data_IF_063958994776
#
_entry.id   IF_063958994776
#
_cell.length_a   1.000
_cell.length_b   1.000
_cell.length_c   1.000
_cell.angle_alpha   90.00
_cell.angle_beta   90.00
_cell.angle_gamma   90.00
#
_symmetry.space_group_name_H-M   'P 1'
#
loop_
_entity.id
_entity.type
_entity.pdbx_description
1 polymer ?
#
# COMPACT_ATOMS: atom_id res chain seq x y z
N UNK A 1 -14.86 -5.35 18.46
CA UNK A 1 -13.58 -4.78 17.50
C UNK A 1 -14.57 -3.87 16.27
N UNK A 2 -14.08 -2.68 16.20
CA UNK A 2 -14.58 -2.03 15.39
C UNK A 2 -13.71 -2.76 14.02
N UNK A 3 -14.17 -2.70 12.96
CA UNK A 3 -14.00 -3.28 11.69
C UNK A 3 -13.24 -2.28 11.44
N UNK A 4 -11.78 -2.67 11.07
CA UNK A 4 -10.96 -1.39 10.27
C UNK A 4 -11.74 -1.31 9.09
N UNK A 5 -12.00 -0.02 8.80
CA UNK A 5 -12.14 0.18 7.59
C UNK A 5 -11.74 0.29 6.42
N UNK A 6 -11.83 -0.13 4.97
CA UNK A 6 -11.15 -0.97 4.18
C UNK A 6 -10.92 -0.22 3.26
N UNK A 7 -9.39 0.68 3.06
CA UNK A 7 -9.63 1.68 2.61
C UNK A 7 -9.63 1.55 0.82
N UNK A 8 -10.38 2.56 0.03
CA UNK A 8 -10.59 2.38 -0.97
C UNK A 8 -9.34 2.79 -2.21
N UNK A 9 -8.45 3.94 -1.86
CA UNK A 9 -7.63 4.44 -2.45
C UNK A 9 -6.57 5.08 -1.01
N UNK A 10 -5.36 4.92 -1.34
CA UNK A 10 -3.91 5.08 -0.56
C UNK A 10 -3.58 6.48 -0.70
N UNK A 11 -2.78 6.96 -0.18
CA UNK A 11 -1.82 8.10 -0.62
C UNK A 11 -0.24 7.71 0.00
N UNK A 12 0.38 7.36 -1.03
CA UNK A 12 1.35 6.19 -0.53
C UNK A 12 3.03 7.48 -0.76
N UNK A 13 4.03 7.63 0.30
CA UNK A 13 4.58 9.17 0.43
C UNK A 13 6.20 8.64 0.26
N UNK A 14 6.35 6.96 -0.49
CA UNK A 14 7.61 6.48 -1.01
C UNK A 14 8.64 8.05 -2.11
N UNK A 15 9.64 8.53 -1.91
CA UNK A 15 10.52 9.26 -2.59
C UNK A 15 9.97 11.08 -2.62
N UNK A 16 9.07 11.34 -1.20
CA UNK A 16 9.14 12.51 -1.24
C UNK A 16 9.93 13.23 -0.03
N UNK A 17 10.67 12.98 0.03
CA UNK A 17 12.12 13.22 1.08
C UNK A 17 11.49 14.28 2.36
N UNK A 18 12.18 15.55 2.35
CA UNK A 18 11.73 17.15 3.13
C UNK A 18 10.08 17.22 2.95
N UNK A 19 9.57 16.93 1.43
CA UNK A 19 8.62 17.29 1.57
C UNK A 19 7.43 16.50 2.29
N UNK A 20 7.78 15.29 2.94
CA UNK A 20 6.75 14.11 3.20
C UNK A 20 5.77 14.99 3.88
N UNK A 21 5.81 15.76 4.85
CA UNK A 21 5.12 16.18 5.96
C UNK A 21 4.05 17.27 5.10
N UNK A 22 4.43 17.97 4.20
CA UNK A 22 3.98 18.89 3.89
C UNK A 22 2.65 18.41 2.93
N UNK A 23 2.87 17.14 2.12
CA UNK A 23 2.28 16.66 1.12
C UNK A 23 1.31 15.87 1.96
N UNK A 24 1.94 14.57 3.24
CA UNK A 24 0.76 14.39 3.96
C UNK A 24 -0.40 14.91 4.70
N UNK A 25 0.06 16.38 4.82
CA UNK A 25 -1.08 17.38 5.33
C UNK A 25 -2.11 17.79 4.30
N UNK A 26 -1.27 17.97 3.30
CA UNK A 26 -2.03 18.02 1.81
C UNK A 26 -3.69 17.53 1.52
N UNK A 27 -2.86 15.94 1.56
CA UNK A 27 -3.20 14.52 0.98
C UNK A 27 -5.12 14.56 2.31
N UNK A 28 -4.51 14.74 3.27
CA UNK A 28 -5.00 14.57 4.24
C UNK A 28 -6.46 15.44 4.56
N UNK A 29 -6.02 16.90 4.28
CA UNK A 29 -6.92 18.04 4.03
C UNK A 29 -7.98 17.82 2.78
N UNK A 30 -7.31 17.20 1.88
CA UNK A 30 -8.15 17.00 0.49
C UNK A 30 -8.64 15.67 0.37
N UNK A 31 -8.77 14.87 1.79
CA UNK A 31 -10.02 13.98 2.43
C UNK A 31 -9.16 12.59 2.10
N UNK A 32 -8.01 12.00 1.73
CA UNK A 32 -7.45 11.17 1.89
C UNK A 32 -7.67 10.69 3.26
N UNK A 33 -7.44 9.33 3.57
CA UNK A 33 -7.64 8.75 5.30
C UNK A 33 -6.68 7.30 5.49
N UNK A 34 -6.21 6.68 3.88
CA UNK A 34 -4.66 6.13 4.16
C UNK A 34 -4.11 6.51 3.64
N UNK A 35 -2.75 6.24 4.37
CA UNK A 35 -1.44 6.89 4.44
C UNK A 35 -0.71 5.38 4.22
N UNK A 36 -0.04 4.98 3.22
CA UNK A 36 1.05 4.19 3.29
C UNK A 36 2.55 4.75 3.69
N UNK A 37 3.32 3.89 4.09
CA UNK A 37 5.19 4.77 4.62
C UNK A 37 6.01 3.27 4.35
N UNK A 38 6.81 3.76 4.96
CA UNK A 38 7.53 2.13 5.43
C UNK A 38 8.53 2.82 6.42
N UNK A 39 9.37 1.95 7.25
CA UNK A 39 10.69 1.82 8.39
C UNK A 39 11.79 1.94 7.25
N UNK A 40 12.14 2.68 6.25
CA UNK A 40 13.32 2.51 5.26
C UNK A 40 13.65 4.13 5.07
N UNK A 41 14.80 4.65 6.03
CA UNK A 41 15.10 5.65 5.58
C UNK A 41 15.73 5.81 4.06
N UNK A 42 15.72 5.20 3.31
CA UNK A 42 16.78 5.13 2.39
C UNK A 42 15.39 6.06 0.95
N UNK A 43 14.10 5.91 1.10
CA UNK A 43 13.25 5.83 0.33
C UNK A 43 11.95 6.72 1.04
N UNK A 44 11.94 6.60 2.20
CA UNK A 44 10.76 6.93 2.73
C UNK A 44 11.26 8.14 4.08
N UNK A 45 10.29 8.87 4.46
CA UNK A 45 10.45 10.06 5.34
C UNK A 45 9.19 9.81 6.45
N UNK A 46 9.26 8.89 7.13
CA UNK A 46 8.54 8.05 8.11
C UNK A 46 8.17 8.81 9.85
N UNK A 47 9.44 9.89 9.86
CA UNK A 47 8.66 11.18 11.08
C UNK A 47 8.17 12.29 10.32
N UNK A 48 8.53 12.22 9.02
CA UNK A 48 7.92 13.50 8.15
C UNK A 48 6.31 13.22 8.39
N UNK A 49 5.82 11.41 7.39
CA UNK A 49 4.33 11.20 8.20
C UNK A 49 3.99 11.59 9.47
N UNK A 50 4.61 11.36 10.00
CA UNK A 50 4.31 11.15 11.63
C UNK A 50 3.81 12.82 12.21
N UNK A 51 4.56 13.64 11.80
CA UNK A 51 4.49 15.02 12.05
C UNK A 51 3.29 15.60 11.43
N UNK A 52 2.83 15.05 10.17
CA UNK A 52 2.32 15.17 8.86
C UNK A 52 0.92 15.19 9.33
N UNK A 53 0.44 13.91 10.34
CA UNK A 53 -0.52 13.41 10.49
C UNK A 53 -0.91 14.42 11.90
N UNK A 54 0.12 13.93 12.43
CA UNK A 54 -0.11 15.15 13.96
C UNK A 54 -0.87 16.67 13.61
N UNK A 55 -0.15 17.05 12.83
CA UNK A 55 -0.71 18.34 11.97
C UNK A 55 -1.94 18.62 11.70
N UNK A 56 -2.91 17.51 11.27
CA UNK A 56 -4.41 16.96 11.27
C UNK A 56 -5.20 17.25 11.77
N UNK A 57 -4.44 16.07 13.06
CA UNK A 57 -5.34 15.74 13.71
C UNK A 57 -6.12 16.64 14.82
N UNK A 58 -7.24 16.91 14.85
CA UNK A 58 -8.42 18.45 15.82
C UNK A 58 -9.48 17.21 16.27
N UNK A 59 -10.51 18.52 16.45
CA UNK A 59 -11.97 17.82 16.96
C UNK A 59 -12.66 17.02 16.03
N UNK A 60 -12.13 17.24 14.88
CA UNK A 60 -12.99 17.09 13.69
C UNK A 60 -12.19 15.43 12.75
N UNK A 61 -11.35 14.97 13.46
CA UNK A 61 -10.44 13.94 12.60
C UNK A 61 -9.47 13.20 13.62
N UNK A 62 -9.80 12.21 14.65
CA UNK A 62 -9.13 11.19 14.84
C UNK A 62 -7.81 10.59 14.40
N UNK A 63 -7.25 9.99 15.25
CA UNK A 63 -6.25 8.72 14.49
C UNK A 63 -7.41 7.57 14.27
N UNK A 64 -8.29 7.00 14.66
CA UNK A 64 -9.03 6.44 14.04
C UNK A 64 -9.66 6.57 12.57
N UNK A 65 -9.58 7.51 12.60
CA UNK A 65 -10.20 8.21 11.31
C UNK A 65 -9.42 7.85 10.45
N UNK A 66 -8.43 7.09 10.42
CA UNK A 66 -6.83 7.31 9.20
C UNK A 66 -6.32 5.61 9.50
N UNK A 67 -6.17 5.09 8.58
CA UNK A 67 -5.79 3.68 8.05
C UNK A 67 -3.93 4.29 7.69
N UNK A 68 -3.53 3.56 8.87
CA UNK A 68 -1.94 3.83 8.79
C UNK A 68 -1.16 2.53 8.64
N UNK A 69 -0.72 2.49 7.15
CA UNK A 69 -0.14 1.54 7.03
C UNK A 69 1.35 1.95 6.66
N UNK A 70 2.57 1.23 7.53
CA UNK A 70 3.88 1.00 7.68
C UNK A 70 4.51 -0.61 7.23
N UNK A 71 6.02 -0.34 7.05
CA UNK A 71 6.76 -1.92 6.58
C UNK A 71 7.65 -2.10 7.34
N UNK A 72 7.98 -3.48 7.62
CA UNK A 72 9.65 -4.01 7.87
C UNK A 72 10.03 -4.22 7.16
N UNK A 73 11.17 -3.58 6.46
CA UNK A 73 11.84 -3.76 5.05
C UNK A 73 13.37 -4.62 5.90
N UNK A 74 13.67 -5.87 5.36
CA UNK A 74 15.06 -6.70 5.70
C UNK A 74 16.15 -5.94 5.31
N UNK A 75 17.14 -6.34 5.80
CA UNK A 75 18.64 -5.75 6.25
C UNK A 75 18.86 -5.35 4.02
N UNK A 76 18.39 -6.36 3.60
CA UNK A 76 18.80 -6.29 1.75
C UNK A 76 18.39 -5.13 1.26
N UNK A 77 17.15 -4.52 1.99
CA UNK A 77 16.40 -3.39 1.15
C UNK A 77 16.59 -2.06 1.60
N UNK A 78 17.39 -1.66 2.94
CA UNK A 78 17.77 -0.86 3.80
C UNK A 78 19.25 -0.37 3.13
N UNK A 79 19.20 1.25 4.03
CA UNK A 79 20.51 1.41 3.42
C UNK A 79 21.35 1.30 4.64
N UNK A 80 22.69 0.62 4.44
CA UNK A 80 23.59 -0.10 5.44
C UNK A 80 23.88 1.08 6.62
N UNK A 81 23.94 2.33 5.73
CA UNK A 81 24.15 3.73 6.96
C UNK A 81 22.76 4.00 7.91
N UNK A 82 21.86 3.88 7.56
CA UNK A 82 20.49 4.45 8.31
C UNK A 82 19.90 3.31 8.63
N UNK A 83 20.09 2.16 8.89
CA UNK A 83 19.41 0.95 8.69
C UNK A 83 18.57 1.47 10.22
N UNK A 84 16.97 1.32 10.33
CA UNK A 84 16.70 1.90 11.46
C UNK A 84 15.94 0.76 12.83
N UNK A 85 17.11 -0.12 12.79
CA UNK A 85 17.38 -1.38 13.74
C UNK A 85 18.59 -2.25 14.02
N UNK A 86 18.79 -2.77 15.23
CA UNK A 86 20.40 -3.55 14.99
C UNK A 86 20.45 -4.69 13.50
N UNK A 87 21.36 -4.48 12.67
CA UNK A 87 21.43 -5.47 11.53
C UNK A 87 22.36 -6.57 11.74
N UNK A 88 22.47 -6.81 13.23
CA UNK A 88 23.37 -8.11 13.72
C UNK A 88 22.23 -9.20 14.64
N UNK A 89 21.02 -8.12 15.37
CA UNK A 89 20.05 -8.85 15.85
C UNK A 89 19.52 -9.75 15.20
N UNK A 90 19.18 -11.05 16.04
CA UNK A 90 18.22 -11.91 15.51
C UNK A 90 16.78 -10.98 14.81
N UNK A 91 16.14 -12.03 13.81
CA UNK A 91 15.51 -11.50 12.41
C UNK A 91 14.20 -10.64 13.00
N UNK A 92 13.66 -11.89 14.42
CA UNK A 92 12.18 -11.66 15.41
C UNK A 92 12.54 -10.12 15.78
N UNK A 93 14.12 -9.75 16.20
CA UNK A 93 14.25 -8.57 17.20
C UNK A 93 14.28 -7.59 16.32
N UNK A 94 15.21 -7.89 15.16
CA UNK A 94 15.08 -6.63 13.99
C UNK A 94 13.42 -5.85 13.78
N UNK A 95 12.74 -7.23 13.62
CA UNK A 95 11.29 -6.98 13.59
C UNK A 95 10.68 -5.85 14.44
N UNK A 96 10.90 -6.29 15.54
CA UNK A 96 10.39 -5.72 16.87
C UNK A 96 11.26 -4.24 17.02
N UNK A 97 12.31 -4.11 16.72
CA UNK A 97 12.88 -2.65 16.77
C UNK A 97 12.57 -2.05 15.58
N UNK A 98 12.35 -2.50 14.29
CA UNK A 98 11.59 -1.66 13.30
C UNK A 98 10.30 -1.16 13.56
N UNK A 99 9.18 -2.36 14.11
CA UNK A 99 8.17 -1.94 14.89
C UNK A 99 8.29 -0.67 15.85
N UNK A 100 8.84 -0.61 16.84
CA UNK A 100 9.18 0.08 17.75
C UNK A 100 10.06 1.58 17.14
N UNK A 101 10.50 1.24 16.40
CA UNK A 101 11.10 2.86 15.58
C UNK A 101 9.73 3.14 14.64
N UNK A 102 8.91 2.74 14.24
CA UNK A 102 7.84 3.01 13.24
C UNK A 102 6.76 3.98 14.17
N UNK A 103 6.48 2.96 15.32
CA UNK A 103 5.18 3.65 16.36
C UNK A 103 5.96 5.00 16.66
N UNK A 104 7.48 5.19 17.00
CA UNK A 104 8.06 6.42 17.75
C UNK A 104 7.55 7.68 16.39
N UNK A 105 8.40 7.02 15.17
CA UNK A 105 8.11 7.75 13.94
C UNK A 105 6.85 8.40 13.51
N UNK A 106 6.05 7.56 13.79
CA UNK A 106 4.62 8.04 13.24
C UNK A 106 3.54 8.40 14.83
N UNK A 107 4.46 8.51 15.57
CA UNK A 107 3.88 9.04 16.99
C UNK A 107 2.12 8.80 16.96
N UNK A 108 2.03 7.08 17.27
CA UNK A 108 0.84 6.27 17.31
C UNK A 108 1.41 5.36 18.20
N UNK A 109 0.53 4.68 18.93
CA UNK A 109 0.51 3.40 19.84
C UNK A 109 0.04 2.27 18.83
N UNK A 110 -0.23 1.99 17.51
CA UNK A 110 -0.78 1.27 17.12
C UNK A 110 -0.64 1.52 15.64
N UNK A 111 -0.27 0.23 14.39
CA UNK A 111 -0.64 0.64 13.03
C UNK A 111 -1.90 -0.29 12.59
N UNK A 112 -2.98 0.29 11.92
CA UNK A 112 -4.03 -0.44 10.99
C UNK A 112 -3.42 -1.66 10.35
N UNK A 113 -1.96 -1.59 9.19
CA UNK A 113 -1.35 -2.40 8.71
C UNK A 113 -0.29 -2.29 8.74
N UNK A 114 0.74 -3.73 9.60
CA UNK A 114 2.27 -3.91 9.09
C UNK A 114 2.44 -4.66 8.16
N UNK A 115 3.44 -4.56 6.95
CA UNK A 115 3.88 -4.77 5.84
C UNK A 115 4.84 -5.43 6.04
N UNK A 116 5.32 -6.76 5.59
CA UNK A 116 6.53 -7.29 5.14
C UNK A 116 6.87 -6.78 3.72
N UNK A 117 7.77 -5.91 3.60
CA UNK A 117 8.01 -5.57 2.49
C UNK A 117 8.09 -5.87 1.34
N UNK A 118 9.36 -6.91 1.67
CA UNK A 118 9.38 -8.05 0.50
C UNK A 118 9.60 -9.71 1.27
N UNK A 119 9.35 -10.68 0.35
CA UNK A 119 9.46 -12.17 1.07
C UNK A 119 11.50 -12.01 1.16
N UNK A 120 12.04 -12.43 2.47
CA UNK A 120 13.35 -12.84 2.61
C UNK A 120 13.84 -13.85 2.00
N UNK A 121 15.19 -14.34 1.35
CA UNK A 121 15.72 -14.95 0.70
C UNK A 121 15.11 -16.11 0.69
N UNK A 122 14.55 -16.82 2.05
CA UNK A 122 14.13 -17.90 1.56
C UNK A 122 12.40 -18.02 2.55
N UNK A 123 11.93 -19.27 2.49
CA UNK A 123 10.39 -19.38 2.71
C UNK A 123 10.71 -19.63 4.46
N UNK A 124 11.79 -20.05 4.92
CA UNK A 124 12.10 -20.72 6.49
C UNK A 124 11.93 -18.93 7.02
N UNK A 125 12.85 -17.98 6.38
CA UNK A 125 13.45 -16.48 7.21
C UNK A 125 11.92 -15.98 6.51
N UNK A 126 11.43 -15.92 6.12
CA UNK A 126 9.95 -15.15 5.79
C UNK A 126 8.92 -15.57 7.13
N UNK A 127 8.59 -16.71 6.78
CA UNK A 127 7.79 -17.53 8.03
C UNK A 127 8.56 -17.20 9.23
N UNK A 128 9.83 -17.03 9.80
CA UNK A 128 10.38 -16.33 10.82
C UNK A 128 9.90 -14.95 11.43
N UNK A 129 9.98 -13.79 9.87
CA UNK A 129 9.32 -12.77 10.35
C UNK A 129 8.48 -12.33 10.20
N UNK A 130 7.53 -13.45 9.60
CA UNK A 130 6.06 -13.42 9.79
C UNK A 130 5.53 -13.71 11.24
N UNK A 131 6.07 -14.86 11.97
CA UNK A 131 5.77 -15.05 13.23
C UNK A 131 5.95 -13.46 14.22
N UNK A 132 7.40 -12.82 14.12
CA UNK A 132 7.77 -12.39 15.23
C UNK A 132 6.62 -10.69 14.56
N UNK A 133 5.98 -10.89 13.22
CA UNK A 133 4.58 -9.87 13.31
C UNK A 133 3.89 -10.49 13.57
N UNK A 134 3.64 -11.53 13.87
CA UNK A 134 1.71 -12.24 14.18
C UNK A 134 2.18 -12.13 15.61
N UNK A 135 2.82 -11.92 16.75
CA UNK A 135 3.22 -11.76 18.28
C UNK A 135 3.14 -10.11 17.94
N UNK A 136 3.68 -9.52 17.55
CA UNK A 136 3.01 -7.57 17.29
C UNK A 136 1.21 -7.56 17.12
N UNK A 137 1.22 -8.18 16.28
CA UNK A 137 -0.94 -8.09 16.34
C UNK A 137 -1.17 -8.72 17.11
N UNK A 138 -1.01 -9.85 18.04
CA UNK A 138 -1.62 -10.50 19.06
C UNK A 138 -1.53 -9.63 20.48
N UNK A 139 -0.27 -8.59 20.19
CA UNK A 139 0.00 -7.43 21.91
C UNK A 139 -0.89 -5.96 21.27
N UNK A 140 -1.66 -6.14 19.95
CA UNK A 140 -2.80 -5.23 19.53
C UNK A 140 -2.05 -4.17 18.52
N UNK A 141 -0.43 -4.36 18.43
CA UNK A 141 0.58 -3.47 18.03
C UNK A 141 -0.01 -3.02 16.53
N UNK A 142 -0.55 -3.73 15.65
CA UNK A 142 -1.04 -3.88 14.01
C UNK A 142 -2.23 -5.14 14.03
N UNK A 143 -3.00 -3.79 13.64
CA UNK A 143 -4.74 -4.61 12.91
C UNK A 143 -4.88 -5.57 12.46
N UNK A 144 -3.96 -5.52 11.06
CA UNK A 144 -3.57 -6.26 9.86
C UNK A 144 -2.56 -6.65 9.47
N UNK A 145 -1.47 -7.56 9.05
CA UNK A 145 -0.84 -8.08 8.50
C UNK A 145 -0.50 -8.24 7.22
N UNK A 146 0.57 -7.80 6.35
CA UNK A 146 0.37 -7.87 4.78
C UNK A 146 2.13 -8.19 4.29
N UNK A 147 1.87 -8.41 2.71
CA UNK A 147 3.15 -8.61 2.61
C UNK A 147 3.41 -7.59 0.82
N UNK A 148 4.13 -7.54 0.46
CA UNK A 148 4.50 -6.82 -0.49
C UNK A 148 5.74 -7.75 -1.00
N UNK A 149 5.63 -7.01 -2.33
CA UNK A 149 6.68 -7.53 -3.76
C UNK A 149 6.87 -9.02 -3.59
N UNK A 150 5.72 -9.68 -4.03
CA UNK A 150 5.51 -11.31 -3.53
C UNK A 150 4.98 -11.58 -5.16
N UNK A 151 5.77 -11.81 -5.85
CA UNK A 151 5.28 -11.80 -6.99
C UNK A 151 5.04 -13.53 -7.43
N UNK A 152 5.57 -14.26 -6.88
CA UNK A 152 5.13 -15.72 -6.48
C UNK A 152 3.94 -16.36 -5.90
N UNK A 153 3.34 -16.68 -6.89
CA UNK A 153 1.70 -16.81 -6.31
C UNK A 153 2.48 -18.23 -5.32
N UNK A 154 2.97 -19.37 -5.23
CA UNK A 154 3.07 -20.57 -5.14
C UNK A 154 3.42 -20.58 -3.35
N UNK A 155 4.35 -19.60 -3.23
CA UNK A 155 5.28 -18.55 -1.95
C UNK A 155 4.01 -17.99 -1.67
N UNK A 156 3.36 -17.31 -1.97
CA UNK A 156 2.09 -16.65 -1.23
C UNK A 156 1.08 -17.60 -0.39
N UNK A 157 0.72 -18.99 -1.45
CA UNK A 157 -0.04 -19.48 -1.00
C UNK A 157 0.96 -20.28 0.04
N UNK A 158 1.93 -20.70 0.22
CA UNK A 158 2.71 -21.16 1.44
C UNK A 158 2.92 -20.49 2.75
N UNK A 159 2.96 -19.16 2.43
CA UNK A 159 3.00 -17.93 3.35
C UNK A 159 1.32 -18.90 4.51
N UNK A 160 0.11 -18.43 2.86
CA UNK A 160 -1.27 -18.00 3.59
C UNK A 160 -1.05 -19.79 4.50
N UNK A 161 -1.13 -20.31 3.98
CA UNK A 161 -1.22 -21.59 4.29
C UNK A 161 -0.50 -22.16 6.12
N UNK A 162 0.64 -21.59 6.30
CA UNK A 162 1.35 -21.95 7.58
C UNK A 162 1.46 -20.65 8.32
N UNK A 163 0.58 -19.58 8.34
CA UNK A 163 0.43 -18.71 9.00
C UNK A 163 -0.67 -18.18 10.01
N UNK A 164 -0.20 -18.38 10.88
CA UNK A 164 -1.07 -18.22 11.83
C UNK A 164 -2.66 -16.96 11.74
N UNK A 165 -1.74 -15.97 11.79
CA UNK A 165 -2.58 -14.65 11.48
C UNK A 165 -2.44 -14.36 9.46
N UNK A 166 -3.30 -14.51 9.32
CA UNK A 166 -3.26 -14.59 7.96
C UNK A 166 -2.82 -12.81 7.45
N UNK A 167 -1.81 -13.25 5.92
CA UNK A 167 -1.86 -11.80 5.05
C UNK A 167 -3.55 -11.78 4.85
N UNK A 168 -3.56 -9.81 5.74
CA UNK A 168 -4.62 -9.39 4.93
C UNK A 168 -4.60 -8.35 3.80
N UNK A 169 -3.13 -8.01 3.48
CA UNK A 169 -2.88 -7.57 2.40
C UNK A 169 -1.98 -7.42 1.76
N UNK A 170 -1.90 -7.98 0.31
CA UNK A 170 -0.96 -8.21 -0.62
C UNK A 170 -0.59 -6.57 -1.47
N UNK A 171 0.41 -6.25 -1.37
CA UNK A 171 0.93 -4.71 -1.71
C UNK A 171 1.79 -5.10 -3.32
N UNK A 172 2.20 -4.69 -4.44
CA UNK A 172 2.61 -5.46 -5.49
C UNK A 172 2.56 -3.89 -6.17
N UNK A 173 3.75 -4.14 -6.91
CA UNK A 173 3.99 -3.50 -8.08
C UNK A 173 3.26 -4.18 -9.33
N UNK A 174 2.15 -2.89 -10.06
CA UNK A 174 1.12 -3.25 -11.01
C UNK A 174 1.74 -2.92 -12.44
N UNK A 175 2.35 -4.14 -13.16
CA UNK A 175 3.01 -3.58 -14.37
C UNK A 175 3.08 -5.11 -15.32
N UNK A 176 3.11 -4.75 -16.61
CA UNK A 176 2.88 -5.79 -17.49
C UNK A 176 4.28 -6.91 -17.29
N UNK A 177 5.17 -7.00 -16.68
CA UNK A 177 6.22 -8.19 -16.65
C UNK A 177 5.72 -8.81 -15.97
N UNK A 178 4.67 -8.64 -14.69
CA UNK A 178 4.44 -9.77 -13.74
C UNK A 178 2.80 -9.90 -14.33
N UNK A 179 2.42 -9.93 -15.74
CA UNK A 179 1.30 -10.21 -16.16
C UNK A 179 -0.10 -9.19 -15.01
N UNK A 180 0.69 -8.37 -14.24
CA UNK A 180 -0.43 -7.03 -14.09
C UNK A 180 -0.62 -8.15 -12.68
N UNK A 181 -0.09 -9.43 -12.15
CA UNK A 181 -0.61 -10.20 -10.66
C UNK A 181 -1.73 -11.00 -10.75
N UNK A 182 -2.10 -11.73 -11.92
CA UNK A 182 -3.74 -11.85 -12.32
C UNK A 182 -4.14 -12.82 -11.59
N UNK A 183 -3.18 -14.12 -11.21
CA UNK A 183 -3.31 -14.91 -10.51
C UNK A 183 -3.47 -14.62 -9.03
N UNK A 184 -2.35 -13.70 -8.91
CA UNK A 184 -2.35 -13.12 -7.15
C UNK A 184 -3.75 -12.40 -7.13
N UNK A 185 -3.80 -11.30 -7.72
CA UNK A 185 -5.17 -10.95 -7.31
C UNK A 185 -6.58 -12.21 -7.62
N UNK A 186 -6.71 -12.81 -8.00
CA UNK A 186 -7.54 -13.97 -7.83
C UNK A 186 -7.43 -15.14 -6.79
N UNK A 187 -6.53 -15.16 -6.30
CA UNK A 187 -5.86 -15.79 -4.95
C UNK A 187 -6.53 -15.03 -3.81
N UNK A 188 -6.23 -13.85 -4.01
CA UNK A 188 -6.74 -12.82 -3.38
C UNK A 188 -7.77 -12.59 -3.09
N UNK A 189 -8.65 -12.54 -3.76
CA UNK A 189 -10.15 -11.88 -4.02
C UNK A 189 -10.85 -13.40 -3.62
N UNK A 190 -10.46 -14.56 -3.82
CA UNK A 190 -11.19 -15.38 -3.26
C UNK A 190 -11.13 -15.94 -1.92
N UNK A 191 -10.10 -15.66 -0.95
CA UNK A 191 -9.76 -15.77 0.22
C UNK A 191 -9.72 -14.15 1.29
N UNK A 192 -10.46 -12.86 0.08
CA UNK A 192 -10.51 -11.73 0.95
C UNK A 192 -9.36 -10.75 1.52
N UNK A 193 -8.27 -11.03 0.86
CA UNK A 193 -7.22 -10.57 0.71
C UNK A 193 -7.38 -9.06 0.49
N UNK A 194 -6.77 -7.83 0.75
CA UNK A 194 -6.64 -6.88 -0.22
C UNK A 194 -5.44 -7.10 -1.06
N UNK A 195 -5.94 -6.71 -2.17
CA UNK A 195 -4.69 -6.49 -2.98
C UNK A 195 -4.48 -4.83 -3.08
N UNK A 196 -3.54 -4.24 -2.82
CA UNK A 196 -2.70 -3.14 -3.19
C UNK A 196 -2.11 -3.30 -4.65
N UNK A 197 -1.99 -2.16 -4.95
CA UNK A 197 -1.10 -1.55 -6.37
C UNK A 197 -0.46 -0.53 -6.31
N UNK A 198 0.94 -0.43 -6.41
CA UNK A 198 1.79 0.90 -6.80
C UNK A 198 2.25 0.65 -7.71
N UNK A 199 2.71 1.91 -8.12
CA UNK A 199 3.89 2.52 -9.59
C UNK A 199 2.51 2.41 -10.79
N UNK A 200 0.96 2.21 -10.32
CA UNK A 200 -0.11 2.25 -11.31
C UNK A 200 0.08 2.84 -12.11
N UNK A 201 0.37 3.84 -12.17
CA UNK A 201 0.64 5.02 -13.70
C UNK A 201 1.68 4.90 -13.74
N UNK A 202 3.08 5.40 -13.03
CA UNK A 202 4.16 5.08 -13.25
C UNK A 202 4.60 4.14 -14.40
N UNK A 203 4.36 3.02 -14.03
CA UNK A 203 4.76 1.35 -14.80
C UNK A 203 3.74 1.72 -15.99
N UNK A 204 2.68 2.29 -16.33
CA UNK A 204 2.15 1.97 -17.02
C UNK A 204 1.42 2.98 -18.10
N UNK A 205 2.23 3.82 -18.44
CA UNK A 205 2.35 4.75 -19.90
C UNK A 205 1.54 4.48 -20.88
N UNK A 206 1.32 3.48 -21.60
CA UNK A 206 1.15 2.44 -22.66
C UNK A 206 -0.68 2.46 -22.21
N UNK A 207 -0.79 2.01 -21.22
CA UNK A 207 -2.26 2.10 -21.21
C UNK A 207 -2.96 3.37 -20.66
N UNK A 208 -2.43 4.52 -19.93
CA UNK A 208 -2.71 5.90 -19.97
C UNK A 208 -3.01 6.46 -21.52
N UNK A 209 -1.69 6.04 -22.84
CA UNK A 209 -2.06 6.57 -23.69
C UNK A 209 -2.82 5.52 -24.77
N UNK A 210 -3.27 4.81 -24.43
CA UNK A 210 -4.30 3.73 -25.55
C UNK A 210 -5.32 4.40 -25.32
N UNK A 211 -6.14 4.58 -26.80
CA UNK A 211 -7.58 4.96 -27.62
C UNK A 211 -8.59 4.43 -26.90
N UNK A 212 -8.73 3.43 -26.10
CA UNK A 212 -9.90 2.46 -25.25
C UNK A 212 -10.14 3.61 -24.04
N UNK A 213 -8.75 3.91 -23.30
CA UNK A 213 -8.52 4.88 -21.79
C UNK A 213 -9.11 6.39 -22.46
N UNK A 214 -8.59 6.63 -23.64
CA UNK A 214 -8.86 8.00 -23.89
C UNK A 214 -10.02 8.08 -24.28
N UNK A 215 -11.02 7.52 -25.38
CA UNK A 215 -12.26 7.34 -25.53
C UNK A 215 -12.97 7.95 -24.13
N UNK A 216 -12.87 6.53 -23.16
CA UNK A 216 -13.88 6.53 -21.59
C UNK A 216 -12.99 7.88 -20.75
N UNK A 217 -12.19 8.85 -21.11
CA UNK A 217 -12.08 9.88 -20.68
C UNK A 217 -12.70 10.93 -20.95
N UNK A 218 -12.72 10.82 -22.49
CA UNK A 218 -13.23 11.47 -23.21
C UNK A 218 -14.70 11.78 -22.80
N UNK A 219 -15.65 10.72 -22.94
CA UNK A 219 -17.08 10.08 -22.47
C UNK A 219 -17.10 10.43 -21.08
N UNK A 220 -16.71 9.98 -19.48
CA UNK A 220 -16.72 10.59 -18.52
C UNK A 220 -16.50 11.98 -18.36
N UNK A 221 -15.78 12.34 -19.06
CA UNK A 221 -14.94 14.00 -18.94
C UNK A 221 -14.07 13.67 -17.56
N UNK A 222 -13.01 12.99 -17.78
CA UNK A 222 -12.48 12.62 -16.62
C UNK A 222 -10.64 12.32 -17.10
N UNK A 223 -9.55 12.12 -16.43
CA UNK A 223 -8.28 11.93 -16.87
C UNK A 223 -8.02 10.44 -17.43
N UNK A 224 -7.12 10.14 -18.09
CA UNK A 224 -6.89 8.29 -18.06
C UNK A 224 -6.34 8.12 -16.82
N UNK A 225 -5.88 8.85 -16.18
CA UNK A 225 -5.43 8.35 -15.18
C UNK A 225 -6.78 7.51 -13.86
N UNK A 226 -7.38 8.47 -13.71
CA UNK A 226 -8.87 8.56 -13.42
C UNK A 226 -9.69 7.24 -13.71
N UNK A 227 -9.80 6.88 -15.37
CA UNK A 227 -9.88 5.96 -15.97
C UNK A 227 -9.17 4.65 -15.07
N UNK A 228 -8.32 4.69 -15.24
CA UNK A 228 -7.48 3.40 -14.86
C UNK A 228 -7.73 3.06 -13.02
N UNK A 229 -7.72 4.21 -12.85
CA UNK A 229 -7.89 3.81 -11.19
C UNK A 229 -9.09 3.78 -10.91
N UNK A 230 -10.42 4.42 -11.67
CA UNK A 230 -11.93 3.80 -11.57
C UNK A 230 -11.77 1.98 -11.93
N UNK A 231 -11.40 1.59 -12.93
CA UNK A 231 -11.35 0.32 -13.46
C UNK A 231 -10.72 -0.80 -12.03
N UNK A 232 -9.64 -0.34 -11.30
CA UNK A 232 -8.76 -1.20 -10.61
C UNK A 232 -10.02 -1.02 -9.58
N UNK A 233 -10.59 -0.11 -8.63
CA UNK A 233 -10.86 -0.07 -8.09
C UNK A 233 -12.76 -0.77 -7.91
N UNK A 234 -12.92 -0.77 -9.09
CA UNK A 234 -14.00 -1.56 -9.82
C UNK A 234 -14.04 -3.34 -9.83
N UNK A 235 -12.80 -3.63 -9.89
CA UNK A 235 -12.08 -4.79 -9.44
C UNK A 235 -11.57 -5.37 -8.11
N UNK A 236 -11.60 -4.38 -7.58
CA UNK A 236 -11.18 -4.74 -5.99
C UNK A 236 -9.99 -4.52 -5.76
N UNK A 237 -9.74 -3.78 -6.76
CA UNK A 237 -7.84 -3.44 -6.13
C UNK A 237 -7.67 -2.01 -5.62
N UNK A 238 -7.01 -1.91 -4.23
CA UNK A 238 -7.06 -0.43 -3.87
C UNK A 238 -5.64 0.27 -4.28
N UNK A 239 -5.54 0.77 -4.95
CA UNK A 239 -4.26 1.71 -6.16
C UNK A 239 -3.84 2.74 -4.77
N UNK A 240 -2.58 2.70 -4.93
CA UNK A 240 -1.54 3.42 -4.16
C UNK A 240 -1.46 4.93 -5.21
N UNK A 241 -1.50 5.98 -4.83
CA UNK A 241 -1.41 7.26 -5.75
C UNK A 241 -0.55 7.60 -4.49
N UNK A 242 1.27 8.47 -5.22
CA UNK A 242 2.10 8.86 -4.87
C UNK A 242 1.94 10.73 -5.14
N UNK A 243 1.03 11.28 -6.25
CA UNK A 243 0.97 12.30 -6.75
C UNK A 243 1.71 13.74 -5.51
N UNK A 244 2.66 14.73 -6.31
CA UNK A 244 3.12 15.92 -5.64
C UNK A 244 1.74 17.00 -5.57
N UNK A 245 0.62 16.90 -6.73
CA UNK A 245 -0.18 17.82 -6.90
C UNK A 245 -1.61 17.73 -6.39
N UNK A 246 -1.50 18.87 -5.58
CA UNK A 246 -3.08 18.82 -5.36
C UNK A 246 -4.17 18.93 -6.30
N UNK A 247 -4.36 18.99 -7.67
CA UNK A 247 -5.27 18.82 -8.32
C UNK A 247 -5.03 17.37 -8.45
N UNK A 248 -4.15 16.87 -9.11
CA UNK A 248 -3.76 15.21 -8.78
C UNK A 248 -4.94 14.41 -7.80
N UNK A 249 -4.49 15.07 -6.51
CA UNK A 249 -4.92 14.53 -5.47
C UNK A 249 -6.56 14.78 -5.27
N UNK A 250 -7.52 15.83 -5.47
CA UNK A 250 -8.66 15.90 -5.77
C UNK A 250 -9.27 14.98 -6.93
N UNK A 251 -8.29 14.90 -8.00
CA UNK A 251 -8.97 14.42 -9.40
C UNK A 251 -8.93 12.70 -8.66
N UNK A 252 -7.46 12.30 -8.23
CA UNK A 252 -7.73 10.77 -7.47
C UNK A 252 -8.85 10.63 -6.98
N UNK A 253 -9.42 11.35 -5.93
CA UNK A 253 -10.41 11.09 -5.00
C UNK A 253 -11.49 11.39 -5.82
N UNK A 254 -11.91 11.61 -6.91
CA UNK A 254 -13.08 12.20 -7.58
C UNK A 254 -13.75 10.44 -8.20
N UNK A 255 -12.14 9.75 -8.40
CA UNK A 255 -12.45 8.42 -8.91
C UNK A 255 -13.94 7.71 -8.93
N UNK A 256 -14.34 7.99 -7.43
CA UNK A 256 -15.44 7.08 -7.01
C UNK A 256 -17.10 7.84 -7.53
N UNK A 257 -16.98 9.32 -8.05
CA UNK A 257 -17.74 10.09 -8.37
C UNK A 257 -18.59 9.40 -10.00
N UNK A 258 -18.01 8.54 -10.62
CA UNK A 258 -18.47 7.72 -11.91
C UNK A 258 -18.35 6.40 -12.00
N UNK A 259 -18.97 5.64 -12.77
CA UNK A 259 -19.05 4.44 -12.88
C UNK A 259 -18.33 3.83 -14.41
N UNK A 260 -17.70 2.93 -14.53
CA UNK A 260 -17.67 2.15 -16.08
C UNK A 260 -18.60 1.50 -15.90
N UNK A 261 -18.93 0.93 -17.08
CA UNK A 261 -20.11 -0.29 -17.07
C UNK A 261 -19.57 -0.99 -17.66
N UNK A 262 -20.28 -2.27 -17.64
CA UNK A 262 -19.56 -3.88 -17.40
C UNK A 262 -18.58 -4.11 -19.09
N UNK A 263 -19.19 -3.37 -19.87
CA UNK A 263 -18.43 -3.44 -21.35
C UNK A 263 -17.33 -2.78 -21.58
N UNK A 264 -17.10 -1.63 -20.39
CA UNK A 264 -15.91 -0.93 -20.34
C UNK A 264 -15.08 -1.24 -20.02
N UNK A 265 -15.28 -1.61 -18.74
CA UNK A 265 -14.25 -2.79 -17.46
C UNK A 265 -13.69 -3.96 -18.87
N UNK A 266 -14.77 -4.37 -19.42
CA UNK A 266 -14.30 -5.31 -19.68
C UNK A 266 -13.11 -4.82 -21.23
N UNK A 267 -13.31 -3.58 -22.01
CA UNK A 267 -12.34 -3.48 -23.08
C UNK A 267 -11.45 -2.99 -22.18
N UNK A 268 -11.20 -2.12 -20.92
CA UNK A 268 -9.74 -2.15 -20.23
C UNK A 268 -9.27 -3.11 -19.87
N UNK A 269 -9.79 -4.52 -19.37
CA UNK A 269 -9.03 -5.66 -18.97
C UNK A 269 -8.50 -6.23 -20.07
N UNK A 270 -9.01 -5.98 -21.27
CA UNK A 270 -8.60 -6.88 -22.50
C UNK A 270 -7.20 -6.01 -22.62
N UNK A 271 -6.56 -4.98 -22.45
CA UNK A 271 -5.63 -4.23 -22.33
C UNK A 271 -4.31 -4.45 -21.67
N UNK A 272 -4.56 -5.64 -20.73
CA UNK A 272 -3.97 -6.07 -19.56
C UNK A 272 -3.72 -7.52 -19.65
N UNK A 273 -4.37 -8.07 -21.31
CA UNK A 273 -3.45 -9.50 -21.52
C UNK A 273 -2.76 -8.91 -22.91
N UNK A 274 -2.57 -8.30 -23.57
CA UNK A 274 -1.75 -7.54 -24.45
C UNK A 274 -0.63 -7.75 -23.65
#
# INVERSE_FOLDING_TARGET
MNSVARPRIIYGTAWKKDRTEALVIKAIRHGFRAIDTACQPKHYDEAGVGTGIAACISDTLNREDLYIQTKFTPVSGQDPYRTPYDPHAPLAEQVTQSFATSLSNLATSYLDCLVLHSPLADAKRTAEAWRAMEAISDAHGARQLGISNCYNLEYLEALHRSARVKPAVVQNRFYAETGYDREIRVFCAERGIVYQSFWTLTANPHLLAHETVAALAAKYARTPAQILFRYLTQEGVVPLTGTTSEAHMREDLEIFAFELRDEERRAVADLLRS
#
